data_IF_128227593676
#
_entry.id   IF_128227593676
#
_cell.length_a   1.000
_cell.length_b   1.000
_cell.length_c   1.000
_cell.angle_alpha   90.00
_cell.angle_beta   90.00
_cell.angle_gamma   90.00
#
_symmetry.space_group_name_H-M   'P 1'
#
loop_
_entity.id
_entity.type
_entity.pdbx_description
1 polymer ?
#
# COMPACT_ATOMS: atom_id res chain seq x y z
N UNK A 1 -0.27 9.98 -12.39
CA UNK A 1 -0.07 11.35 -14.40
C UNK A 1 -0.97 12.31 -13.48
N UNK A 2 -0.11 13.53 -13.39
CA UNK A 2 -0.58 14.94 -12.51
C UNK A 2 -1.19 15.41 -13.71
N UNK A 3 -2.30 15.42 -13.52
CA UNK A 3 -3.14 16.71 -14.27
C UNK A 3 -2.60 17.99 -14.28
N UNK A 4 -1.83 18.68 -15.36
CA UNK A 4 -1.26 19.90 -15.27
C UNK A 4 -2.75 20.71 -14.90
N UNK A 5 -3.20 21.33 -14.01
CA UNK A 5 -3.97 22.58 -13.45
C UNK A 5 -2.85 23.77 -14.47
N UNK A 6 -3.31 24.63 -15.25
CA UNK A 6 -2.71 25.19 -15.53
C UNK A 6 -2.87 26.49 -14.89
N UNK A 7 -2.40 26.80 -13.60
CA UNK A 7 -1.74 27.71 -13.13
C UNK A 7 -0.41 28.48 -13.15
N UNK A 8 0.06 29.57 -14.67
CA UNK A 8 0.86 30.04 -14.88
C UNK A 8 1.83 30.38 -13.89
N UNK A 9 2.93 29.66 -13.14
CA UNK A 9 3.76 30.19 -12.10
C UNK A 9 4.43 29.15 -10.97
N UNK A 10 3.64 28.15 -10.97
CA UNK A 10 4.09 27.16 -9.73
C UNK A 10 5.30 26.03 -10.49
N UNK A 11 6.26 26.37 -11.17
CA UNK A 11 7.65 24.93 -11.52
C UNK A 11 7.22 23.56 -10.73
N UNK A 12 6.67 22.94 -11.07
CA UNK A 12 6.62 21.62 -10.30
C UNK A 12 7.73 20.60 -10.44
N UNK A 13 8.74 20.70 -9.48
CA UNK A 13 9.81 20.14 -10.09
C UNK A 13 9.79 18.21 -9.84
N UNK A 14 9.65 17.73 -10.75
CA UNK A 14 9.38 16.43 -11.07
C UNK A 14 10.48 15.65 -10.76
N UNK A 15 10.23 14.13 -10.66
CA UNK A 15 11.33 13.18 -10.17
C UNK A 15 12.36 13.11 -11.41
N UNK A 16 12.28 13.32 -12.73
CA UNK A 16 13.28 13.41 -13.57
C UNK A 16 14.15 14.60 -13.74
N UNK A 17 13.62 15.89 -13.22
CA UNK A 17 14.21 17.19 -12.60
C UNK A 17 14.97 16.85 -11.76
N UNK A 18 14.74 16.38 -10.36
CA UNK A 18 15.65 15.67 -9.10
C UNK A 18 16.43 15.25 -10.00
N UNK A 19 16.99 14.04 -10.71
CA UNK A 19 17.58 13.06 -11.23
C UNK A 19 18.57 14.02 -12.45
N UNK A 20 18.18 15.10 -13.08
CA UNK A 20 18.91 15.42 -13.61
C UNK A 20 20.15 16.38 -13.05
N UNK A 21 19.34 16.91 -12.26
CA UNK A 21 19.90 17.97 -11.19
C UNK A 21 21.32 17.25 -9.93
N UNK A 22 20.97 15.77 -10.03
CA UNK A 22 21.54 15.32 -8.76
C UNK A 22 23.30 15.01 -8.86
N UNK A 23 24.18 15.38 -8.10
CA UNK A 23 25.49 15.28 -8.35
C UNK A 23 25.42 13.82 -7.11
N UNK A 24 26.30 13.10 -7.64
CA UNK A 24 27.33 12.21 -6.73
C UNK A 24 27.87 12.69 -5.79
N UNK A 25 27.50 12.47 -4.66
CA UNK A 25 28.93 12.95 -3.52
C UNK A 25 29.90 12.82 -3.80
N UNK A 26 30.49 11.56 -3.44
CA UNK A 26 32.12 11.18 -4.00
C UNK A 26 32.66 11.52 -5.17
N UNK A 27 31.94 11.29 -6.33
CA UNK A 27 32.45 11.29 -8.00
C UNK A 27 32.16 13.25 -8.00
N UNK A 28 31.37 13.83 -7.57
CA UNK A 28 30.86 15.34 -8.29
C UNK A 28 30.65 15.40 -9.16
N UNK A 29 30.20 14.57 -9.64
CA UNK A 29 29.70 14.34 -11.26
C UNK A 29 27.80 13.87 -11.22
N UNK A 30 27.28 14.37 -12.16
CA UNK A 30 25.73 14.23 -12.78
C UNK A 30 25.58 12.28 -13.16
N UNK A 31 24.32 11.88 -12.67
CA UNK A 31 24.18 10.27 -13.34
C UNK A 31 24.29 10.72 -14.89
N UNK A 32 24.89 9.50 -15.42
CA UNK A 32 24.72 8.98 -16.84
C UNK A 32 23.32 8.68 -17.13
N UNK A 33 22.87 9.35 -18.25
CA UNK A 33 21.86 8.96 -18.84
C UNK A 33 20.59 7.39 -18.45
N UNK A 34 21.72 6.56 -18.93
CA UNK A 34 21.69 5.11 -18.81
C UNK A 34 20.59 4.48 -17.40
N UNK A 35 21.62 5.49 -15.98
CA UNK A 35 21.25 5.50 -14.79
C UNK A 35 20.20 5.93 -14.53
N UNK A 36 19.54 7.35 -15.10
CA UNK A 36 18.25 8.10 -14.72
C UNK A 36 17.34 7.29 -15.56
N UNK A 37 17.43 6.62 -16.80
CA UNK A 37 16.56 5.53 -17.37
C UNK A 37 16.20 4.68 -16.19
N UNK A 38 17.30 3.99 -16.08
CA UNK A 38 17.37 2.69 -14.77
C UNK A 38 16.07 3.02 -13.69
N UNK A 39 16.70 4.17 -13.19
CA UNK A 39 15.67 4.32 -11.49
C UNK A 39 14.55 5.03 -12.16
N UNK A 40 14.00 5.57 -13.36
CA UNK A 40 12.76 5.80 -13.44
C UNK A 40 12.14 4.68 -13.98
N UNK A 41 12.52 3.58 -14.80
CA UNK A 41 11.73 2.21 -14.64
C UNK A 41 11.65 1.46 -13.56
N UNK A 42 12.71 1.62 -12.52
CA UNK A 42 12.34 0.47 -11.18
C UNK A 42 11.23 1.53 -10.49
N UNK A 43 11.13 3.18 -10.57
CA UNK A 43 10.16 3.35 -9.98
C UNK A 43 8.63 2.80 -10.10
N UNK A 44 8.60 2.91 -11.93
CA UNK A 44 7.30 2.94 -12.54
C UNK A 44 6.81 1.56 -12.14
N UNK A 45 7.77 0.48 -12.71
CA UNK A 45 7.85 -1.00 -12.53
C UNK A 45 7.24 -1.36 -10.78
N UNK A 46 7.80 -0.89 -9.93
CA UNK A 46 8.13 -1.52 -8.38
C UNK A 46 6.62 -0.39 -7.88
N UNK A 47 6.13 0.62 -8.50
CA UNK A 47 5.15 1.40 -7.86
C UNK A 47 3.55 0.90 -8.70
N UNK A 48 3.54 0.32 -9.68
CA UNK A 48 2.27 0.06 -10.55
C UNK A 48 1.64 -1.36 -9.80
N UNK A 49 2.47 -2.76 -10.39
CA UNK A 49 2.20 -3.68 -10.25
C UNK A 49 1.38 -3.65 -8.38
N UNK A 50 2.43 -3.11 -7.73
CA UNK A 50 2.25 -3.63 -6.02
C UNK A 50 1.26 -2.74 -6.01
N UNK A 51 1.11 -1.33 -6.00
CA UNK A 51 -0.03 -0.40 -5.81
C UNK A 51 -1.11 -0.82 -6.26
N UNK A 52 -1.49 -1.48 -7.56
CA UNK A 52 -2.85 -1.79 -8.06
C UNK A 52 -3.16 -2.86 -7.58
N UNK A 53 -2.63 -4.34 -6.97
CA UNK A 53 -2.88 -5.00 -6.55
C UNK A 53 -3.49 -5.07 -5.33
N UNK A 54 -2.73 -4.23 -4.31
CA UNK A 54 -2.94 -3.83 -2.86
C UNK A 54 -4.47 -2.89 -3.44
N UNK A 55 -4.56 -1.72 -4.11
CA UNK A 55 -5.89 -1.46 -4.04
C UNK A 55 -7.37 -2.56 -4.76
N UNK A 56 -6.88 -3.48 -5.53
CA UNK A 56 -7.73 -4.28 -5.80
C UNK A 56 -8.21 -5.57 -4.55
N UNK A 57 -7.46 -5.92 -4.14
CA UNK A 57 -7.32 -6.42 -2.49
C UNK A 57 -8.08 -5.80 -1.83
N UNK A 58 -7.93 -4.20 -1.25
CA UNK A 58 -8.77 -3.78 -0.56
C UNK A 58 -10.58 -3.46 -1.18
N UNK A 59 -10.42 -3.14 -2.64
CA UNK A 59 -12.06 -2.85 -3.01
C UNK A 59 -12.64 -3.84 -2.98
N UNK A 60 -12.00 -5.46 -3.06
CA UNK A 60 -12.43 -6.57 -3.27
C UNK A 60 -13.13 -6.86 -1.77
N UNK A 61 -12.65 -6.13 -0.86
CA UNK A 61 -12.87 -6.62 0.53
C UNK A 61 -14.72 -5.27 0.91
N UNK A 62 -14.32 -4.03 0.38
CA UNK A 62 -15.42 -3.48 0.31
C UNK A 62 -16.73 -3.58 -0.63
N UNK A 63 -16.49 -4.47 -1.72
CA UNK A 63 -17.71 -5.32 -2.12
C UNK A 63 -18.23 -6.10 -1.49
N UNK A 64 -17.42 -6.92 -0.99
CA UNK A 64 -17.89 -8.13 0.19
C UNK A 64 -18.33 -7.86 1.20
N UNK A 65 -17.56 -6.51 2.24
CA UNK A 65 -18.51 -6.22 3.20
C UNK A 65 -19.05 -4.83 3.20
N UNK A 66 -20.34 -4.37 2.59
CA UNK A 66 -20.45 -3.14 2.31
C UNK A 66 -21.09 -2.58 3.23
N UNK A 67 -20.95 -2.48 4.77
CA UNK A 67 -21.09 -2.13 5.70
C UNK A 67 -19.55 -1.29 6.23
N UNK A 68 -18.62 -1.75 5.91
CA UNK A 68 -17.26 -1.27 5.87
C UNK A 68 -17.06 0.19 4.50
N UNK A 69 -17.67 -0.02 3.04
CA UNK A 69 -17.66 1.58 2.40
C UNK A 69 -18.66 2.10 2.68
N UNK A 70 -19.94 1.67 3.47
CA UNK A 70 -21.02 2.82 4.27
C UNK A 70 -20.14 3.82 5.16
N UNK A 71 -19.81 2.96 6.26
CA UNK A 71 -19.23 3.67 7.36
C UNK A 71 -17.56 4.83 6.87
N UNK A 72 -17.11 4.38 5.73
CA UNK A 72 -16.05 5.14 5.07
C UNK A 72 -16.85 6.16 4.05
N UNK A 73 -17.93 5.69 3.95
CA UNK A 73 -18.41 7.57 3.47
C UNK A 73 -18.97 8.35 4.30
N UNK A 74 -19.68 7.78 5.22
CA UNK A 74 -19.56 8.53 6.62
C UNK A 74 -18.76 9.40 7.02
N UNK A 75 -17.52 8.71 7.56
CA UNK A 75 -16.02 9.50 7.79
C UNK A 75 -16.04 10.26 6.57
N UNK A 76 -15.97 10.35 5.25
CA UNK A 76 -15.41 11.49 4.13
C UNK A 76 -16.63 12.28 4.08
N UNK A 77 -17.89 12.04 4.18
CA UNK A 77 -18.99 13.27 4.58
C UNK A 77 -18.46 14.36 5.41
N UNK A 78 -18.09 13.65 6.74
CA UNK A 78 -17.65 14.96 7.96
C UNK A 78 -16.24 15.64 7.38
N UNK A 79 -15.69 15.02 6.57
CA UNK A 79 -14.41 15.50 6.21
C UNK A 79 -14.56 16.50 5.15
N UNK A 80 -14.60 16.03 3.57
CA UNK A 80 -15.14 16.79 2.44
C UNK A 80 -15.99 17.66 2.48
N UNK A 81 -16.00 18.83 1.90
CA UNK A 81 -17.08 19.55 1.86
C UNK A 81 -18.03 19.64 1.17
N UNK A 82 -19.01 19.84 1.32
CA UNK A 82 -20.38 19.80 0.50
C UNK A 82 -20.28 20.37 -1.13
N UNK A 83 -20.42 19.47 -1.95
CA UNK A 83 -20.40 20.00 -3.31
C UNK A 83 -18.76 19.64 -3.77
N UNK A 84 -17.65 19.08 -2.97
CA UNK A 84 -16.82 18.51 -3.96
C UNK A 84 -16.55 17.13 -4.71
N UNK A 85 -15.92 17.48 -5.71
CA UNK A 85 -16.41 16.40 -6.50
C UNK A 85 -15.62 15.12 -6.39
N UNK A 86 -14.01 15.81 -5.83
CA UNK A 86 -12.80 14.89 -5.51
C UNK A 86 -12.81 15.24 -3.84
N UNK A 87 -12.01 13.75 -3.21
CA UNK A 87 -11.09 13.68 -2.29
C UNK A 87 -9.83 14.33 -2.33
N UNK A 88 -9.44 15.70 -1.45
CA UNK A 88 -8.19 15.77 -1.74
C UNK A 88 -7.31 15.27 -0.58
N UNK A 89 -5.70 15.16 -1.26
CA UNK A 89 -4.50 14.93 -0.18
C UNK A 89 -4.50 15.60 1.39
N UNK A 90 -5.20 16.88 1.38
CA UNK A 90 -5.23 17.34 2.72
C UNK A 90 -6.05 16.75 3.48
N UNK A 91 -7.53 16.20 3.39
CA UNK A 91 -7.88 15.78 3.66
C UNK A 91 -7.71 14.31 3.86
N UNK A 92 -7.09 13.29 3.47
CA UNK A 92 -6.76 12.21 3.75
C UNK A 92 -6.12 11.63 5.54
N UNK A 93 -5.33 13.08 5.58
CA UNK A 93 -4.93 12.88 7.31
C UNK A 93 -5.99 13.38 7.82
N UNK A 94 -6.88 13.85 7.58
CA UNK A 94 -8.25 13.92 8.97
C UNK A 94 -9.45 12.49 8.48
N UNK A 95 -8.79 11.72 7.63
CA UNK A 95 -9.73 10.06 7.82
C UNK A 95 -8.94 9.27 8.68
N UNK A 96 -8.78 8.82 10.19
CA UNK A 96 -7.95 7.71 10.61
C UNK A 96 -8.95 6.34 10.27
N UNK A 97 -10.11 6.45 9.65
CA UNK A 97 -10.94 5.20 9.35
C UNK A 97 -10.30 4.50 8.34
N UNK A 98 -10.35 5.53 7.01
CA UNK A 98 -9.80 5.30 5.83
C UNK A 98 -8.13 4.42 5.67
N UNK A 99 -7.32 5.22 6.53
CA UNK A 99 -6.06 4.48 7.05
C UNK A 99 -6.33 3.30 7.49
N UNK A 100 -7.42 3.19 8.54
CA UNK A 100 -7.09 1.86 9.13
C UNK A 100 -7.97 0.63 8.22
N UNK A 101 -8.57 1.29 7.20
CA UNK A 101 -9.09 0.09 5.62
C UNK A 101 -8.03 -0.32 5.20
N UNK A 102 -6.63 0.96 4.66
CA UNK A 102 -5.79 0.62 3.57
C UNK A 102 -4.57 -0.80 4.74
N UNK A 103 -4.46 -0.12 5.85
CA UNK A 103 -3.37 -1.17 6.71
C UNK A 103 -4.19 -2.36 7.02
N UNK A 104 -5.89 -2.75 7.31
CA UNK A 104 -6.26 -3.86 7.31
C UNK A 104 -5.84 -5.07 5.51
N UNK A 105 -6.02 -3.84 4.71
CA UNK A 105 -6.31 -4.25 3.78
C UNK A 105 -4.44 -5.40 3.32
N UNK A 106 -3.43 -4.10 3.40
CA UNK A 106 -2.17 -4.57 3.59
C UNK A 106 -1.41 -5.52 4.70
N UNK A 107 -2.23 -5.81 5.57
CA UNK A 107 -1.87 -6.44 6.79
C UNK A 107 -2.73 -8.16 6.10
N UNK A 108 -3.62 -8.08 5.65
CA UNK A 108 -4.29 -9.73 4.97
C UNK A 108 -4.10 -9.93 4.08
N UNK A 109 -3.88 -9.36 2.71
CA UNK A 109 -3.39 -9.38 1.74
C UNK A 109 -2.17 -8.21 0.83
N UNK A 110 -1.21 -8.19 1.50
CA UNK A 110 0.04 -7.81 1.29
C UNK A 110 0.01 -8.40 -0.59
N UNK A 111 0.58 -7.29 -1.44
CA UNK A 111 1.06 -7.42 -2.69
C UNK A 111 1.92 -8.69 -3.22
N UNK A 112 2.46 -8.93 -1.92
CA UNK A 112 3.64 -10.29 -1.97
C UNK A 112 3.81 -11.33 -0.87
N UNK A 113 3.45 -12.51 -0.93
CA UNK A 113 3.85 -13.52 0.01
C UNK A 113 5.35 -12.96 0.70
N UNK A 114 6.46 -12.68 0.01
CA UNK A 114 7.52 -12.91 0.25
C UNK A 114 8.15 -11.12 0.26
N UNK A 115 9.27 -10.92 1.28
CA UNK A 115 9.89 -9.40 1.26
C UNK A 115 10.60 -10.03 -0.34
N UNK A 116 12.04 -8.85 -0.81
CA UNK A 116 12.95 -9.26 -1.60
C UNK A 116 13.84 -10.06 -0.71
N UNK A 117 14.01 -11.39 -1.28
CA UNK A 117 15.46 -12.08 -0.90
C UNK A 117 16.35 -11.34 -0.29
N UNK A 118 17.12 -11.25 0.57
CA UNK A 118 18.55 -10.96 1.50
C UNK A 118 19.42 -11.61 1.42
N UNK A 119 20.44 -11.70 0.67
CA UNK A 119 21.97 -12.60 1.48
C UNK A 119 22.22 -11.84 2.55
N UNK A 120 23.19 -12.58 3.26
CA UNK A 120 23.68 -12.35 4.42
C UNK A 120 25.62 -12.17 4.31
N UNK A 121 26.07 -11.49 4.82
CA UNK A 121 27.49 -11.01 4.30
C UNK A 121 28.32 -11.76 5.51
N UNK A 122 28.06 -11.98 6.12
CA UNK A 122 28.58 -13.15 7.05
C UNK A 122 28.00 -13.94 7.74
N UNK A 123 28.49 -15.10 8.31
CA UNK A 123 27.96 -16.32 9.32
C UNK A 123 27.16 -15.11 10.59
N UNK A 124 25.66 -15.67 10.51
CA UNK A 124 24.59 -14.81 11.39
C UNK A 124 23.77 -16.22 12.19
N UNK A 125 23.63 -15.96 13.67
CA UNK A 125 22.96 -16.96 14.54
C UNK A 125 21.43 -15.99 13.95
N UNK A 126 19.93 -17.06 13.84
CA UNK A 126 18.61 -15.91 13.90
C UNK A 126 18.08 -17.39 14.47
N UNK A 127 17.79 -16.54 16.00
CA UNK A 127 16.61 -17.20 16.87
C UNK A 127 17.08 -18.81 16.82
N UNK A 128 18.85 -18.75 17.10
CA UNK A 128 19.32 -20.18 17.22
C UNK A 128 19.78 -21.06 16.06
N UNK A 129 19.23 -20.65 14.96
CA UNK A 129 19.95 -21.11 13.21
C UNK A 129 21.00 -20.31 13.19
N UNK A 130 22.26 -20.96 12.64
CA UNK A 130 23.05 -20.87 11.69
C UNK A 130 22.68 -20.60 10.64
N UNK A 131 22.97 -19.19 10.20
CA UNK A 131 22.86 -18.78 8.24
C UNK A 131 24.19 -18.29 7.60
N UNK A 132 24.52 -19.44 7.06
CA UNK A 132 25.81 -19.64 6.70
C UNK A 132 25.63 -17.66 5.45
N UNK A 133 27.20 -17.36 5.96
CA UNK A 133 27.81 -16.08 4.47
C UNK A 133 27.33 -16.44 3.90
N UNK A 134 26.62 -16.19 2.48
CA UNK A 134 26.03 -15.86 1.13
C UNK A 134 24.35 -16.49 1.02
N UNK A 135 24.28 -16.95 2.23
CA UNK A 135 22.86 -17.55 2.52
C UNK A 135 21.67 -16.74 1.93
N UNK A 136 20.81 -17.32 1.41
CA UNK A 136 19.71 -16.24 1.22
C UNK A 136 18.67 -16.11 2.15
N UNK A 137 17.76 -14.95 2.73
CA UNK A 137 16.87 -15.14 3.61
C UNK A 137 15.53 -14.61 3.26
N UNK A 138 14.24 -15.09 3.03
CA UNK A 138 13.14 -14.62 2.67
C UNK A 138 12.16 -14.97 3.61
N UNK A 139 11.37 -13.45 3.96
CA UNK A 139 10.24 -13.21 5.17
C UNK A 139 9.40 -13.25 4.50
N UNK A 140 8.48 -14.55 4.76
CA UNK A 140 6.85 -14.53 4.65
C UNK A 140 5.97 -13.70 5.30
N UNK A 141 6.38 -12.15 4.63
CA UNK A 141 5.09 -11.18 5.00
C UNK A 141 3.71 -11.57 5.18
N UNK A 142 3.08 -12.43 4.48
CA UNK A 142 1.93 -12.34 4.76
C UNK A 142 1.37 -13.47 5.44
N UNK A 143 2.06 -14.65 5.84
CA UNK A 143 1.84 -15.21 7.34
C UNK A 143 1.76 -14.43 8.40
N UNK A 144 2.94 -13.08 9.01
CA UNK A 144 2.99 -12.88 9.25
C UNK A 144 1.92 -11.99 10.01
N UNK A 145 1.38 -11.30 8.64
CA UNK A 145 0.05 -10.52 9.03
C UNK A 145 -1.03 -11.19 9.05
N UNK A 146 -1.15 -12.79 9.10
CA UNK A 146 -1.79 -13.76 9.43
C UNK A 146 -2.51 -15.08 10.53
N UNK A 147 -0.89 -14.13 11.29
CA UNK A 147 -0.36 -15.01 12.72
C UNK A 147 -1.44 -15.14 13.70
N UNK A 148 -2.40 -16.19 14.33
CA UNK A 148 -3.47 -16.16 14.96
C UNK A 148 -2.91 -16.18 16.58
N UNK A 149 -1.54 -16.04 16.97
CA UNK A 149 -0.71 -15.58 17.85
C UNK A 149 -0.93 -13.85 18.34
N UNK A 150 -0.85 -13.01 16.60
CA UNK A 150 -0.85 -11.99 17.30
C UNK A 150 -2.16 -11.16 16.89
N UNK A 151 -3.20 -11.91 15.81
CA UNK A 151 -3.84 -11.50 15.07
C UNK A 151 -5.08 -12.20 15.63
N UNK A 152 -6.14 -11.51 16.24
CA UNK A 152 -7.78 -12.14 16.23
C UNK A 152 -8.04 -12.16 15.40
N UNK A 153 -8.74 -13.49 15.01
CA UNK A 153 -9.70 -13.50 13.77
C UNK A 153 -8.84 -13.19 12.47
N UNK A 154 -7.53 -14.07 12.21
CA UNK A 154 -6.50 -13.03 11.37
C UNK A 154 -7.02 -12.99 9.81
N UNK A 155 -7.86 -13.59 9.90
CA UNK A 155 -9.07 -13.74 8.10
C UNK A 155 -10.21 -12.96 8.20
N UNK A 156 -10.60 -12.71 9.04
CA UNK A 156 -11.46 -11.54 9.28
C UNK A 156 -11.09 -10.01 8.71
N UNK A 157 -11.84 -9.19 7.71
CA UNK A 157 -11.09 -7.72 7.72
C UNK A 157 -12.28 -6.80 8.90
N UNK A 158 -11.08 -6.59 9.42
CA UNK A 158 -11.65 -5.70 10.58
C UNK A 158 -10.48 -4.19 10.59
N UNK A 159 -10.76 -3.21 10.21
CA UNK A 159 -10.41 -1.82 10.09
C UNK A 159 -9.70 -1.48 11.58
N UNK A 160 -11.36 -1.63 11.97
CA UNK A 160 -10.74 -1.38 13.73
C UNK A 160 -9.71 -1.69 14.34
N UNK A 161 -9.18 -2.84 14.23
CA UNK A 161 -8.12 -3.20 14.35
C UNK A 161 -6.83 -1.87 14.86
N UNK A 162 -6.81 -0.87 13.71
CA UNK A 162 -6.19 -0.05 13.37
C UNK A 162 -6.53 1.41 14.17
N UNK A 163 -8.13 1.64 14.56
CA UNK A 163 -8.27 3.00 15.10
C UNK A 163 -7.73 2.96 16.29
N UNK A 164 -7.88 2.03 17.11
CA UNK A 164 -7.99 2.12 18.87
C UNK A 164 -6.10 1.90 19.11
N UNK A 165 -5.29 2.09 18.47
CA UNK A 165 -3.90 1.94 18.41
C UNK A 165 -3.64 0.83 19.38
N UNK A 166 -3.93 -0.08 18.96
CA UNK A 166 -3.05 -0.93 20.09
C UNK A 166 -2.41 -0.41 21.84
N UNK A 167 -2.72 0.26 22.39
CA UNK A 167 -2.05 1.10 23.12
C UNK A 167 -1.63 2.48 22.49
N UNK A 168 -2.61 3.02 22.27
CA UNK A 168 -2.47 4.57 22.32
C UNK A 168 -1.21 5.58 21.05
N UNK A 169 -0.77 4.88 20.11
CA UNK A 169 -0.09 5.30 19.25
C UNK A 169 -0.04 4.66 17.86
N UNK A 170 0.23 5.62 16.81
CA UNK A 170 0.61 5.10 15.04
C UNK A 170 0.97 3.91 15.22
N UNK A 171 0.33 3.07 14.49
CA UNK A 171 0.61 1.74 14.30
C UNK A 171 1.92 1.71 13.50
N UNK A 172 2.77 1.17 13.58
CA UNK A 172 4.32 0.84 13.67
C UNK A 172 4.49 0.31 12.17
N UNK A 173 3.92 0.36 10.70
CA UNK A 173 4.48 -0.17 9.95
C UNK A 173 5.83 -0.35 9.50
N UNK A 174 6.85 0.73 10.02
CA UNK A 174 8.21 0.53 10.04
C UNK A 174 9.75 -0.01 10.11
N UNK A 175 8.79 -0.82 10.91
CA UNK A 175 9.43 -1.86 11.67
C UNK A 175 10.55 -1.43 12.99
N UNK A 176 10.59 -0.43 13.24
CA UNK A 176 11.26 0.25 14.39
C UNK A 176 11.13 0.34 15.47
N UNK A 177 10.01 -0.60 15.69
CA UNK A 177 9.62 -1.32 17.28
C UNK A 177 9.38 -2.47 16.95
N UNK A 178 7.90 -3.03 17.42
CA UNK A 178 7.28 -4.22 17.65
C UNK A 178 6.92 -5.04 16.91
N UNK A 179 7.69 -5.36 15.48
CA UNK A 179 6.98 -5.56 14.22
C UNK A 179 5.65 -6.92 14.46
N UNK A 180 4.53 -6.35 13.89
CA UNK A 180 3.55 -7.04 13.68
C UNK A 180 3.43 -7.88 12.32
N UNK A 181 3.11 -6.71 11.68
CA UNK A 181 3.17 -6.95 10.13
C UNK A 181 4.42 -5.98 9.45
N UNK A 182 5.15 -6.65 7.92
CA UNK A 182 5.89 -5.75 7.70
C UNK A 182 5.58 -5.80 5.87
N UNK A 183 4.33 -5.23 5.74
CA UNK A 183 4.01 -5.33 4.06
C UNK A 183 5.31 -4.50 3.28
N UNK A 184 6.29 -3.69 3.86
CA UNK A 184 7.31 -2.98 3.17
C UNK A 184 8.60 -3.53 3.24
N UNK A 185 8.15 -4.61 3.68
CA UNK A 185 9.85 -5.10 4.62
C UNK A 185 10.22 -4.10 5.58
N UNK A 186 11.86 -4.08 6.27
CA UNK A 186 12.03 -3.90 7.07
C UNK A 186 13.74 -3.17 7.25
N UNK A 187 14.12 -2.08 8.08
CA UNK A 187 15.36 -1.68 8.01
C UNK A 187 15.84 -1.37 6.86
N UNK A 188 17.40 -1.77 6.58
CA UNK A 188 18.11 -0.56 5.68
C UNK A 188 17.52 -1.18 4.48
N UNK A 189 16.80 -2.14 4.16
CA UNK A 189 16.23 -2.66 2.48
C UNK A 189 14.73 -2.42 2.81
N UNK A 190 14.26 -1.71 3.69
CA UNK A 190 12.61 -1.43 3.67
C UNK A 190 12.14 -0.05 2.22
N UNK A 191 10.79 -0.94 1.83
CA UNK A 191 10.15 0.06 0.30
C UNK A 191 11.10 0.99 0.80
N UNK A 192 11.32 2.00 -0.37
CA UNK A 192 11.63 3.49 -0.14
C UNK A 192 10.92 4.49 -0.65
N UNK A 193 9.64 3.98 -1.59
CA UNK A 193 8.04 4.49 -1.68
C UNK A 193 6.77 4.00 -0.78
N UNK A 194 7.62 3.76 0.54
CA UNK A 194 6.09 3.13 1.24
C UNK A 194 5.25 4.44 1.76
N UNK A 195 5.86 5.37 1.64
CA UNK A 195 4.75 6.90 2.05
C UNK A 195 4.03 7.04 0.98
N UNK A 196 4.66 6.72 -0.20
CA UNK A 196 3.74 7.01 -1.66
C UNK A 196 2.51 6.33 -1.83
N UNK A 197 3.12 5.13 -1.44
CA UNK A 197 2.40 4.10 -1.90
C UNK A 197 1.05 3.96 -0.70
N UNK A 198 1.42 4.29 0.17
CA UNK A 198 0.02 4.38 1.33
C UNK A 198 -0.96 5.86 0.84
N UNK A 199 -0.21 6.87 0.11
CA UNK A 199 -1.10 8.35 0.01
C UNK A 199 -1.83 7.27 -1.52
N UNK A 200 -1.06 7.04 -1.93
CA UNK A 200 -2.08 6.63 -3.59
C UNK A 200 -3.17 5.93 -3.18
N UNK A 201 -3.15 4.92 -1.90
CA UNK A 201 -4.22 3.50 -1.37
C UNK A 201 -5.16 4.16 -1.10
N UNK A 202 -4.82 5.77 0.12
CA UNK A 202 -5.27 5.99 0.72
C UNK A 202 -6.60 7.36 -0.42
N UNK A 203 -5.87 7.87 -1.67
CA UNK A 203 -6.29 8.99 -2.56
C UNK A 203 -7.47 8.16 -2.97
N UNK A 204 -6.87 6.85 -4.11
CA UNK A 204 -7.62 5.82 -4.59
C UNK A 204 -8.48 5.12 -3.84
N UNK A 205 -9.13 4.68 -2.84
CA UNK A 205 -9.65 4.35 -2.08
C UNK A 205 -10.82 4.97 -1.95
N UNK A 206 -10.55 6.51 -1.31
CA UNK A 206 -11.23 7.02 -0.83
C UNK A 206 -11.76 7.80 -2.07
N UNK A 207 -11.30 7.75 -3.14
CA UNK A 207 -12.06 8.68 -4.62
C UNK A 207 -13.02 7.61 -5.13
N UNK A 208 -12.45 6.35 -5.07
CA UNK A 208 -13.44 4.94 -5.90
C UNK A 208 -14.72 5.08 -4.82
N UNK A 209 -14.34 5.43 -3.86
CA UNK A 209 -16.00 5.32 -2.53
C UNK A 209 -16.21 6.46 -2.53
N UNK A 210 -15.96 7.66 -2.66
CA UNK A 210 -16.70 8.84 -2.64
C UNK A 210 -17.63 8.99 -3.77
N UNK A 211 -16.90 8.67 -5.39
CA UNK A 211 -18.23 8.74 -6.53
C UNK A 211 -18.78 7.84 -6.87
N UNK A 212 -18.71 6.42 -6.78
CA UNK A 212 -18.99 5.12 -7.09
C UNK A 212 -19.61 4.53 -5.62
N UNK A 213 -20.91 3.72 -5.36
CA UNK A 213 -20.88 2.38 -4.93
C UNK A 213 -20.92 1.30 -5.68
N UNK A 214 -20.05 0.46 -5.01
CA UNK A 214 -19.25 -0.55 -5.59
C UNK A 214 -20.43 -2.05 -4.74
N UNK A 215 -21.03 -2.41 -5.36
CA UNK A 215 -21.95 -3.63 -5.02
C UNK A 215 -21.26 -5.20 -6.16
N UNK A 216 -21.52 -6.29 -5.59
CA UNK A 216 -21.59 -7.60 -5.72
C UNK A 216 -22.27 -7.34 -7.17
N UNK A 217 -22.31 -7.96 -8.35
CA UNK A 217 -23.16 -8.72 -9.56
C UNK A 217 -23.96 -9.33 -8.66
N UNK A 218 -25.40 -9.83 -8.46
CA UNK A 218 -26.02 -10.81 -8.33
C UNK A 218 -26.22 -12.02 -8.60
N UNK A 219 -25.83 -12.45 -7.45
CA UNK A 219 -26.09 -14.60 -7.60
C UNK A 219 -23.95 -13.98 -7.74
N UNK A 220 -23.47 -13.40 -8.09
CA UNK A 220 -21.56 -13.90 -8.01
C UNK A 220 -21.26 -13.63 -6.62
N UNK A 221 -20.40 -14.36 -6.23
CA UNK A 221 -19.61 -13.92 -4.56
C UNK A 221 -18.24 -13.48 -4.76
N UNK A 222 -17.84 -12.48 -4.03
CA UNK A 222 -16.82 -12.28 -4.27
C UNK A 222 -15.52 -13.16 -3.99
N UNK A 223 -14.52 -13.44 -5.05
CA UNK A 223 -14.11 -15.33 -5.11
C UNK A 223 -12.49 -14.52 -4.63
N UNK A 224 -12.11 -14.49 -3.28
CA UNK A 224 -10.66 -14.70 -2.93
C UNK A 224 -9.46 -15.33 -2.78
N UNK A 225 -9.52 -16.37 -3.97
CA UNK A 225 -8.87 -17.42 -4.58
C UNK A 225 -7.38 -16.63 -5.36
N UNK A 226 -6.39 -16.59 -4.72
CA UNK A 226 -5.45 -15.89 -4.87
C UNK A 226 -4.47 -16.31 -6.89
N UNK A 227 -4.23 -15.67 -7.06
CA UNK A 227 -2.93 -16.03 -8.24
C UNK A 227 -1.97 -15.84 -7.96
N UNK A 228 -0.52 -16.44 -8.23
CA UNK A 228 0.56 -15.96 -7.73
C UNK A 228 1.20 -15.75 -9.51
N UNK A 229 1.71 -13.71 -9.94
CA UNK A 229 2.13 -13.52 -10.98
C UNK A 229 3.14 -12.77 -10.58
N UNK A 230 3.19 -11.86 -10.76
CA UNK A 230 4.94 -11.42 -10.01
C UNK A 230 4.53 -10.71 -8.54
N UNK A 231 3.15 -10.26 -8.45
CA UNK A 231 2.19 -9.84 -7.25
C UNK A 231 1.20 -11.22 -7.11
N UNK A 232 0.74 -10.82 -5.73
CA UNK A 232 -0.51 -12.16 -5.32
C UNK A 232 -1.95 -11.20 -5.65
N UNK A 233 -2.47 -11.24 -7.38
CA UNK A 233 -3.73 -10.73 -7.62
C UNK A 233 -4.70 -11.82 -7.17
N UNK A 234 -6.11 -11.11 -7.60
CA UNK A 234 -7.15 -12.13 -7.50
C UNK A 234 -6.97 -13.16 -8.89
N UNK A 235 -7.53 -14.49 -8.52
CA UNK A 235 -7.15 -15.73 -9.43
C UNK A 235 -8.34 -15.48 -10.54
N UNK A 236 -9.86 -14.57 -9.92
CA UNK A 236 -10.93 -14.10 -11.25
C UNK A 236 -10.68 -12.61 -11.06
N UNK A 237 -11.35 -12.39 -11.95
CA UNK A 237 -11.49 -10.40 -11.84
C UNK A 237 -12.58 -10.16 -10.94
N UNK A 238 -12.29 -8.87 -10.23
CA UNK A 238 -13.66 -8.76 -9.59
C UNK A 238 -14.35 -8.03 -10.29
N UNK A 239 -16.00 -8.51 -10.33
CA UNK A 239 -16.96 -8.16 -10.74
C UNK A 239 -17.81 -7.13 -10.39
N UNK A 240 -18.45 -6.40 -10.92
CA UNK A 240 -19.10 -5.23 -10.03
C UNK A 240 -19.99 -4.56 -10.52
N UNK A 241 -20.89 -4.00 -9.94
CA UNK A 241 -21.92 -2.63 -10.07
C UNK A 241 -21.42 -1.54 -9.28
N UNK A 242 -21.38 -0.45 -10.32
CA UNK A 242 -20.68 0.90 -10.02
C UNK A 242 -21.92 1.73 -10.31
N UNK A 243 -22.82 2.16 -9.15
CA UNK A 243 -23.75 3.22 -9.47
C UNK A 243 -22.47 4.69 -8.58
N UNK A 244 -22.90 5.74 -9.80
CA UNK A 244 -22.64 7.00 -9.32
C UNK A 244 -22.89 7.43 -8.27
N UNK A 245 -22.70 8.29 -6.96
CA UNK A 245 -23.14 8.89 -6.25
C UNK A 245 -23.66 10.05 -6.13
N UNK A 246 -22.42 10.82 -7.07
CA UNK A 246 -22.75 12.07 -7.13
C UNK A 246 -23.75 12.50 -8.29
#
# INVERSE_FOLDING_TARGET
>A
MTILKENEDEFVVSYVDTLLDFELPEQKRKLFEEKMVSLCLEFLLAGTDTTSTALEWIMANMVKYPQIQERLLVEMKGVVGDGEKEVNEEDLNKMPYLKAVVLEGLRRRPPAHFVIPQAVTEDVVLDGYLVPKKGTLNFMVAEMGRDPKVWEDPMAFKPERFLNGGGGGVFDITGSGKIKMMPFGAGRRMCPASGLAILHLEYFVSNLVWNFEWKAVEGDEVDFSEKLVFTVVLKNPLKVHLSPRL
#
